data_IF_386306079313
#
_entry.id   IF_386306079313
#
_cell.length_a   1.000
_cell.length_b   1.000
_cell.length_c   1.000
_cell.angle_alpha   90.00
_cell.angle_beta   90.00
_cell.angle_gamma   90.00
#
_symmetry.space_group_name_H-M   'P 1'
#
loop_
_entity.id
_entity.type
_entity.pdbx_description
1 polymer ?
#
# COMPACT_ATOMS: atom_id res chain seq x y z
N UNK A 1 -25.86 -16.34 -27.14
CA UNK A 1 -24.48 -15.86 -25.61
C UNK A 1 -25.45 -15.30 -24.60
N UNK A 2 -25.13 -16.37 -23.54
CA UNK A 2 -25.76 -15.94 -22.30
C UNK A 2 -24.76 -15.21 -21.80
N UNK A 3 -25.16 -14.34 -21.04
CA UNK A 3 -23.73 -13.22 -20.19
C UNK A 3 -24.05 -13.92 -18.88
N UNK A 4 -22.88 -14.64 -19.09
CA UNK A 4 -22.91 -15.75 -17.65
C UNK A 4 -22.77 -14.18 -16.27
N UNK A 5 -23.30 -13.84 -15.45
CA UNK A 5 -23.36 -13.15 -14.49
C UNK A 5 -23.53 -14.34 -13.20
N UNK A 6 -22.89 -15.04 -12.97
CA UNK A 6 -23.31 -15.51 -11.51
C UNK A 6 -22.95 -14.86 -10.48
N UNK A 7 -24.06 -13.96 -10.31
CA UNK A 7 -24.23 -13.19 -9.11
C UNK A 7 -24.24 -13.97 -8.22
N UNK A 8 -23.21 -14.23 -6.91
CA UNK A 8 -22.98 -14.47 -5.78
C UNK A 8 -24.68 -14.00 -4.98
N UNK A 9 -25.01 -14.84 -4.23
CA UNK A 9 -26.41 -14.41 -3.66
C UNK A 9 -25.84 -13.69 -2.28
N UNK A 10 -26.20 -12.58 -1.78
CA UNK A 10 -25.65 -11.34 -0.52
C UNK A 10 -24.91 -11.88 0.27
N UNK A 11 -25.12 -12.85 1.02
CA UNK A 11 -24.11 -13.39 2.19
C UNK A 11 -23.20 -14.07 1.72
N UNK A 12 -22.75 -14.30 0.12
CA UNK A 12 -21.16 -14.88 -0.27
C UNK A 12 -21.11 -13.51 -1.16
N UNK A 13 -21.00 -12.46 -0.91
CA UNK A 13 -21.10 -11.22 -1.42
C UNK A 13 -20.22 -10.66 0.00
N UNK A 14 -20.81 -10.50 1.42
CA UNK A 14 -20.82 -9.81 2.34
C UNK A 14 -19.51 -10.64 2.54
N UNK A 15 -19.29 -12.17 2.42
CA UNK A 15 -17.93 -13.04 3.29
C UNK A 15 -17.01 -12.42 2.02
N UNK A 16 -17.06 -12.65 0.97
CA UNK A 16 -16.19 -11.69 0.02
C UNK A 16 -15.67 -10.73 0.59
N UNK A 17 -16.50 -10.00 0.79
CA UNK A 17 -16.07 -8.39 1.34
C UNK A 17 -15.43 -8.27 2.97
N UNK A 18 -15.64 -9.51 3.81
CA UNK A 18 -15.24 -9.46 4.67
C UNK A 18 -13.66 -9.87 4.64
N UNK A 19 -12.61 -11.09 3.96
CA UNK A 19 -11.90 -11.31 3.36
C UNK A 19 -11.47 -10.33 3.11
N UNK A 20 -11.92 -9.66 1.93
CA UNK A 20 -10.98 -8.01 1.79
C UNK A 20 -10.82 -7.33 2.46
N UNK A 21 -11.37 -6.90 3.48
CA UNK A 21 -11.31 -5.98 4.19
C UNK A 21 -10.28 -6.50 5.61
N UNK A 22 -10.06 -7.82 5.51
CA UNK A 22 -9.47 -8.74 6.59
C UNK A 22 -7.85 -7.90 5.97
N UNK A 23 -7.91 -8.11 4.66
CA UNK A 23 -6.17 -7.95 3.90
C UNK A 23 -6.21 -6.37 4.17
N UNK A 24 -7.10 -5.65 3.42
CA UNK A 24 -7.06 -3.90 3.90
C UNK A 24 -6.57 -2.96 5.22
N UNK A 25 -7.12 -4.08 6.31
CA UNK A 25 -6.85 -3.08 7.57
C UNK A 25 -5.56 -4.16 8.13
N UNK A 26 -5.34 -5.28 7.24
CA UNK A 26 -3.98 -5.54 7.41
C UNK A 26 -2.89 -4.34 8.11
N UNK A 27 -1.62 -4.92 9.00
CA UNK A 27 -0.58 -3.91 9.26
C UNK A 27 0.52 -2.57 8.47
N UNK A 28 -0.54 -2.28 7.93
CA UNK A 28 0.35 -1.21 6.77
C UNK A 28 -0.76 0.07 6.78
N UNK A 29 -0.05 1.43 6.27
CA UNK A 29 -0.70 2.42 5.79
C UNK A 29 -1.96 2.50 5.11
N UNK A 30 -2.91 2.50 5.16
CA UNK A 30 -4.09 2.85 4.23
C UNK A 30 -3.64 2.82 3.10
N UNK A 31 -4.24 3.22 1.69
CA UNK A 31 -4.05 3.39 0.26
C UNK A 31 -4.08 4.85 0.08
N UNK A 32 -4.68 5.32 1.25
CA UNK A 32 -4.97 7.23 1.39
C UNK A 32 -3.68 7.54 2.48
N UNK A 33 -2.64 7.23 2.62
CA UNK A 33 -1.80 7.40 3.56
C UNK A 33 -0.56 6.44 3.07
N UNK A 34 -0.19 5.90 1.88
CA UNK A 34 0.69 5.05 1.05
C UNK A 34 1.97 6.37 0.99
N UNK A 35 1.22 7.50 0.57
CA UNK A 35 2.30 8.94 0.12
C UNK A 35 2.77 9.54 1.01
N UNK A 36 2.64 9.28 2.47
CA UNK A 36 3.64 9.99 3.63
C UNK A 36 4.57 8.94 3.88
N UNK A 37 4.39 7.11 3.54
CA UNK A 37 5.22 6.34 3.46
C UNK A 37 6.69 6.54 3.17
N UNK A 38 7.61 6.77 3.21
CA UNK A 38 8.94 6.97 2.63
C UNK A 38 9.22 5.15 2.27
N UNK A 39 9.74 5.77 0.91
CA UNK A 39 9.86 4.85 0.30
C UNK A 39 11.25 3.88 0.74
N UNK A 40 11.96 2.63 0.03
CA UNK A 40 12.78 2.23 1.37
C UNK A 40 14.27 1.94 0.20
N UNK A 41 15.10 2.28 0.47
CA UNK A 41 16.24 2.75 -0.07
C UNK A 41 16.21 1.82 -0.86
N UNK A 42 17.33 2.42 -2.63
CA UNK A 42 17.28 1.45 -3.49
C UNK A 42 18.69 0.37 -3.11
N UNK A 43 18.96 -0.37 -4.06
CA UNK A 43 19.85 -1.46 -3.79
C UNK A 43 21.17 -0.99 -3.99
N UNK A 44 21.51 -0.15 -4.60
CA UNK A 44 22.28 0.70 -5.45
C UNK A 44 22.36 2.16 -4.52
N UNK A 45 21.49 2.46 -3.54
CA UNK A 45 22.02 3.50 -2.86
C UNK A 45 22.98 3.48 -1.73
N UNK A 46 23.94 5.08 -1.51
CA UNK A 46 24.76 4.71 -0.50
C UNK A 46 23.97 4.84 0.77
N UNK A 47 25.41 4.16 1.65
CA UNK A 47 24.48 4.28 2.85
C UNK A 47 24.65 4.95 3.35
N UNK A 48 23.38 5.10 4.03
CA UNK A 48 22.96 6.89 4.61
C UNK A 48 23.65 7.04 5.58
N UNK A 49 24.78 8.18 5.62
CA UNK A 49 25.33 8.61 6.61
C UNK A 49 24.75 9.10 7.71
N UNK A 50 24.41 8.89 8.77
CA UNK A 50 23.63 9.67 9.90
C UNK A 50 23.42 10.73 10.09
N UNK A 51 25.25 11.10 9.58
CA UNK A 51 26.20 12.37 9.96
C UNK A 51 26.36 13.34 9.27
N UNK A 52 25.97 13.12 7.74
CA UNK A 52 26.06 13.69 6.94
C UNK A 52 25.28 14.95 6.88
N UNK A 53 25.14 16.30 6.69
CA UNK A 53 24.24 17.80 6.47
C UNK A 53 23.52 17.24 5.27
N UNK A 54 22.36 17.16 5.26
CA UNK A 54 21.49 17.23 4.10
C UNK A 54 20.79 18.35 3.81
N UNK A 55 21.90 19.58 3.23
CA UNK A 55 21.53 20.18 2.61
C UNK A 55 22.55 21.03 1.79
N UNK A 56 22.67 21.66 0.12
CA UNK A 56 23.28 22.26 -0.27
C UNK A 56 23.43 23.77 0.43
N UNK A 57 24.64 24.24 0.39
CA UNK A 57 24.96 25.73 1.07
C UNK A 57 24.74 26.73 -0.32
N UNK A 58 23.14 27.18 -0.20
CA UNK A 58 22.97 28.40 -0.95
C UNK A 58 23.90 29.35 -1.00
N UNK A 59 24.91 29.70 -1.75
CA UNK A 59 25.90 30.87 -2.33
C UNK A 59 25.34 31.88 -3.74
#
# INVERSE_FOLDING_TARGET
>A
MERGSDKHGARQDDAMAEEVEGMLRGTGPTHAEEWKDPEPPADDDPAADPHRPQYPDHG
#
